data_IF_186630376960
#
_entry.id   IF_186630376960
#
_cell.length_a   1.000
_cell.length_b   1.000
_cell.length_c   1.000
_cell.angle_alpha   90.00
_cell.angle_beta   90.00
_cell.angle_gamma   90.00
#
_symmetry.space_group_name_H-M   'P 1'
#
loop_
_entity.id
_entity.type
_entity.pdbx_description
1 polymer ?
#
# COMPACT_ATOMS: atom_id res chain seq x y z
N UNK A 1 -2.88 -18.39 14.70
CA UNK A 1 -1.21 -17.55 15.42
C UNK A 1 -1.22 -15.95 15.17
N UNK A 2 -1.49 -15.40 15.94
CA UNK A 2 -1.32 -13.98 15.90
C UNK A 2 -0.07 -13.30 15.35
N UNK A 3 0.69 -12.23 14.88
CA UNK A 3 1.48 -11.61 14.43
C UNK A 3 2.02 -11.26 16.04
N UNK A 4 3.08 -11.70 15.78
CA UNK A 4 4.59 -10.84 16.93
C UNK A 4 4.70 -9.46 16.82
N UNK A 5 5.20 -9.06 17.85
CA UNK A 5 6.07 -7.75 17.90
C UNK A 5 7.32 -7.80 16.91
N UNK A 6 7.67 -9.26 17.16
CA UNK A 6 9.24 -9.16 15.72
C UNK A 6 8.70 -8.72 14.69
N UNK A 7 7.37 -10.14 14.23
CA UNK A 7 7.17 -9.84 12.79
C UNK A 7 6.76 -8.80 12.70
N UNK A 8 6.04 -7.96 13.23
CA UNK A 8 5.35 -7.08 13.12
C UNK A 8 6.36 -5.91 12.28
N UNK A 9 7.36 -5.54 13.50
CA UNK A 9 8.26 -4.73 13.08
C UNK A 9 9.25 -4.72 12.04
N UNK A 10 9.57 -6.21 11.88
CA UNK A 10 9.85 -6.94 10.80
C UNK A 10 9.38 -6.18 9.15
N UNK A 11 8.23 -6.50 9.12
CA UNK A 11 7.26 -6.04 7.97
C UNK A 11 7.04 -4.67 7.77
N UNK A 12 6.84 -4.03 8.99
CA UNK A 12 6.71 -2.04 9.13
C UNK A 12 8.14 -1.99 8.12
N UNK A 13 9.52 -2.37 9.09
CA UNK A 13 10.41 -1.41 8.37
C UNK A 13 11.13 -2.61 6.78
N UNK A 14 10.55 -3.18 6.36
CA UNK A 14 10.35 -3.80 5.11
C UNK A 14 9.55 -3.17 4.25
N UNK A 15 8.43 -3.05 4.30
CA UNK A 15 7.61 -2.42 3.34
C UNK A 15 6.65 -1.01 3.11
N UNK A 16 7.33 -0.69 4.66
CA UNK A 16 6.26 1.05 5.00
C UNK A 16 6.61 2.08 3.70
N UNK A 17 8.31 2.21 3.43
CA UNK A 17 8.65 2.84 2.21
C UNK A 17 7.85 2.45 1.20
N UNK A 18 8.13 1.35 0.25
CA UNK A 18 7.36 0.99 -0.44
C UNK A 18 5.95 0.94 -0.90
N UNK A 19 5.08 1.19 0.18
CA UNK A 19 4.06 0.67 0.70
C UNK A 19 3.63 2.72 0.50
N UNK A 20 4.09 3.46 1.13
CA UNK A 20 3.91 5.09 0.90
C UNK A 20 4.21 5.49 -0.45
N UNK A 21 5.17 4.69 -1.45
CA UNK A 21 5.28 4.95 -2.81
C UNK A 21 4.69 4.36 -3.69
N UNK A 22 3.53 3.22 -3.48
CA UNK A 22 2.52 2.46 -4.15
C UNK A 22 1.21 3.51 -3.53
N UNK A 23 0.73 3.87 -2.64
CA UNK A 23 -0.54 4.66 -2.04
C UNK A 23 0.23 6.37 -2.75
N UNK A 24 1.52 6.30 -3.03
CA UNK A 24 1.62 8.05 -3.39
C UNK A 24 1.39 8.21 -5.22
N UNK A 25 1.38 6.74 -5.91
CA UNK A 25 0.68 6.73 -7.09
C UNK A 25 -1.03 6.77 -7.32
N UNK A 26 -1.72 6.70 -6.40
CA UNK A 26 -2.63 6.79 -6.24
C UNK A 26 -2.86 7.96 -5.84
N UNK A 27 -2.80 8.45 -5.01
CA UNK A 27 -2.99 10.00 -4.07
C UNK A 27 -2.89 11.02 -4.20
N UNK A 28 -1.13 11.23 -5.00
CA UNK A 28 -0.48 11.86 -5.31
C UNK A 28 -0.24 13.27 -4.50
N UNK A 29 -0.29 12.71 -3.20
CA UNK A 29 0.21 13.21 -1.95
C UNK A 29 1.02 12.45 -1.00
N UNK A 30 2.25 13.15 -0.56
CA UNK A 30 3.13 11.94 0.20
C UNK A 30 2.05 12.19 1.86
N UNK A 31 1.69 13.18 2.02
CA UNK A 31 1.10 13.27 3.64
C UNK A 31 -0.22 12.12 3.48
N UNK A 32 -1.15 11.93 2.92
CA UNK A 32 -1.95 11.01 2.72
C UNK A 32 -1.84 9.94 2.49
N UNK A 33 -0.73 9.73 1.58
CA UNK A 33 0.12 8.33 1.51
C UNK A 33 0.73 7.59 2.84
N UNK A 34 1.20 8.18 3.49
CA UNK A 34 2.11 7.71 4.91
C UNK A 34 0.78 7.41 5.94
N UNK A 35 -0.08 8.14 6.12
CA UNK A 35 -1.25 8.18 7.22
C UNK A 35 -2.15 7.01 6.19
N UNK A 36 -2.36 6.64 5.09
CA UNK A 36 -3.31 5.47 4.80
C UNK A 36 -2.14 3.84 5.11
N UNK A 37 -0.98 4.49 5.01
CA UNK A 37 -0.09 3.51 5.32
C UNK A 37 -0.12 3.05 7.13
N UNK A 38 0.08 3.82 7.68
CA UNK A 38 0.04 3.88 9.18
C UNK A 38 -1.29 3.23 9.62
N UNK A 39 -2.35 3.78 9.15
CA UNK A 39 -3.82 2.71 9.24
C UNK A 39 -3.76 1.77 8.75
N UNK A 40 -3.29 1.22 7.66
CA UNK A 40 -2.86 0.21 7.60
C UNK A 40 -2.33 -0.74 8.35
N UNK A 41 -0.93 -0.38 8.82
CA UNK A 41 -0.13 -0.96 10.11
C UNK A 41 -0.96 -1.23 11.43
N UNK A 42 -1.67 -0.04 11.22
CA UNK A 42 -2.62 -0.06 12.66
C UNK A 42 -3.53 -1.29 12.95
N UNK A 43 -4.63 -1.68 11.38
CA UNK A 43 -5.32 -2.57 11.53
C UNK A 43 -4.68 -3.99 11.23
N UNK A 44 -3.74 -3.89 11.06
CA UNK A 44 -3.35 -5.39 10.42
C UNK A 44 -2.84 -5.82 12.11
N UNK A 45 -2.32 -4.96 12.91
CA UNK A 45 -2.02 -5.24 14.12
C UNK A 45 -2.92 -5.39 15.54
N UNK A 46 -4.20 -4.37 14.96
CA UNK A 46 -5.30 -4.69 16.07
C UNK A 46 -6.54 -5.72 15.76
N UNK A 47 -6.40 -6.09 14.37
CA UNK A 47 -7.44 -7.11 13.69
C UNK A 47 -6.74 -8.74 13.77
N UNK A 48 -5.38 -8.76 13.73
CA UNK A 48 -4.93 -9.89 13.22
C UNK A 48 -5.57 -11.01 12.58
N UNK A 49 -5.66 -10.70 11.25
CA UNK A 49 -6.74 -11.74 10.74
C UNK A 49 -7.08 -12.99 11.03
N UNK A 50 -8.00 -13.34 11.23
CA UNK A 50 -8.33 -14.99 12.31
C UNK A 50 -8.01 -16.16 11.34
N UNK A 51 -7.60 -16.04 10.07
CA UNK A 51 -7.41 -17.27 8.73
C UNK A 51 -5.83 -17.32 8.72
N UNK A 52 -5.41 -15.79 9.55
CA UNK A 52 -3.90 -16.25 9.27
C UNK A 52 -3.62 -15.53 7.73
N UNK A 53 -1.95 -15.47 7.60
CA UNK A 53 -2.00 -14.43 6.13
C UNK A 53 -1.10 -15.34 5.53
N UNK A 54 -1.56 -15.31 4.42
CA UNK A 54 -0.90 -16.41 3.39
C UNK A 54 0.45 -15.88 2.77
N UNK A 55 0.41 -14.12 2.33
CA UNK A 55 1.33 -13.54 2.27
C UNK A 55 0.81 -12.37 2.86
N UNK A 56 2.10 -11.76 3.59
CA UNK A 56 2.02 -10.67 4.30
C UNK A 56 2.08 -9.42 3.27
N UNK A 57 2.78 -9.32 2.56
CA UNK A 57 2.90 -8.53 0.98
C UNK A 57 2.07 -8.71 0.35
N UNK A 58 1.24 -9.47 -0.26
CA UNK A 58 -0.21 -9.25 -0.87
C UNK A 58 -0.88 -8.83 -0.05
N UNK A 59 -1.46 -8.79 0.79
CA UNK A 59 -1.99 -8.28 2.68
C UNK A 59 -2.13 -7.02 2.26
N UNK A 60 -0.73 -6.08 2.70
CA UNK A 60 -0.46 -4.96 2.82
C UNK A 60 -1.07 -3.95 1.52
N UNK A 61 -0.02 -4.50 0.36
CA UNK A 61 -0.43 -3.45 -0.82
C UNK A 61 -2.15 -3.89 -1.25
N UNK A 62 -2.39 -4.72 -1.19
CA UNK A 62 -4.24 -5.02 -1.38
C UNK A 62 -4.90 -3.98 -0.22
N UNK A 63 -4.50 -4.15 0.75
CA UNK A 63 -5.22 -3.05 1.89
C UNK A 63 -4.72 -1.36 1.70
N UNK A 64 -3.64 -1.41 1.21
CA UNK A 64 -3.57 -0.13 1.23
C UNK A 64 -4.34 0.77 -0.29
N UNK A 65 -3.86 -0.12 -1.48
CA UNK A 65 -5.08 0.30 -2.63
C UNK A 65 -6.13 0.32 -2.22
N UNK A 66 -6.90 -0.61 -1.24
CA UNK A 66 -8.61 -0.78 -0.92
C UNK A 66 -8.42 1.01 -0.09
N UNK A 67 -7.50 1.01 0.58
CA UNK A 67 -7.99 2.15 1.38
C UNK A 67 -8.12 3.58 0.36
N UNK A 68 -6.70 3.86 -0.30
CA UNK A 68 -6.51 5.08 -1.18
C UNK A 68 -7.71 4.65 -2.20
N UNK A 69 -8.56 3.60 -2.82
CA UNK A 69 -9.71 4.00 -3.36
C UNK A 69 -10.73 4.17 -2.63
N UNK A 70 -11.09 3.45 -1.07
CA UNK A 70 -11.87 4.43 -0.50
C UNK A 70 -11.86 5.56 -0.47
N UNK A 71 -10.72 6.45 -0.07
CA UNK A 71 -10.39 7.85 -0.05
C UNK A 71 -11.10 7.95 -0.99
N UNK A 72 -10.10 8.12 -1.92
CA UNK A 72 -10.75 8.81 -3.31
C UNK A 72 -12.09 9.01 -3.78
N UNK A 73 -12.79 8.13 -3.72
CA UNK A 73 -14.25 7.09 -3.91
C UNK A 73 -14.83 8.32 -3.26
N UNK A 74 -14.66 8.18 -1.38
CA UNK A 74 -15.59 9.20 -0.59
C UNK A 74 -15.00 10.75 -0.83
N UNK A 75 -13.84 11.41 -1.63
CA UNK A 75 -13.44 12.84 -1.76
C UNK A 75 -14.32 12.88 -2.87
N UNK A 76 -14.76 12.11 -3.89
CA UNK A 76 -15.46 12.52 -5.07
C UNK A 76 -17.07 12.18 -5.02
N UNK A 77 -18.47 13.12 -5.82
CA UNK A 77 -19.26 12.68 -5.76
C UNK A 77 -19.29 11.86 -7.22
N UNK A 78 -19.81 10.72 -6.82
CA UNK A 78 -20.38 9.62 -7.80
C UNK A 78 -20.49 10.36 -9.37
N UNK A 79 -19.98 9.73 -9.73
CA UNK A 79 -20.38 9.85 -11.18
C UNK A 79 -20.72 8.64 -12.12
N UNK A 80 -21.68 8.46 -13.14
CA UNK A 80 -22.14 7.01 -13.68
C UNK A 80 -21.10 6.62 -14.41
N UNK A 81 -20.44 5.57 -14.26
CA UNK A 81 -19.50 4.87 -15.49
C UNK A 81 -19.97 5.02 -16.84
N UNK A 82 -19.57 5.53 -17.46
CA UNK A 82 -19.76 5.27 -19.20
C UNK A 82 -19.04 4.12 -19.73
N UNK A 83 -19.93 2.89 -20.10
CA UNK A 83 -19.22 1.53 -20.66
C UNK A 83 -18.26 1.98 -22.22
N UNK A 84 -16.93 1.73 -21.82
CA UNK A 84 -16.07 1.55 -22.84
C UNK A 84 -14.30 1.51 -22.43
N UNK A 85 -14.67 1.85 -20.32
CA UNK A 85 -13.17 1.64 -20.47
C UNK A 85 -12.38 0.66 -19.97
N UNK A 86 -11.38 0.49 -21.60
CA UNK A 86 -10.53 -0.62 -21.10
C UNK A 86 -9.70 -0.06 -20.30
N UNK A 87 -9.30 -0.54 -19.58
CA UNK A 87 -8.51 -0.41 -17.93
C UNK A 87 -7.06 -0.88 -18.11
N UNK A 88 -6.57 0.43 -19.04
CA UNK A 88 -4.79 0.11 -18.91
C UNK A 88 -4.12 0.14 -17.53
N UNK A 89 -4.93 -0.13 -16.74
CA UNK A 89 -4.35 -0.19 -15.35
C UNK A 89 -3.27 -1.12 -15.35
N UNK A 90 -2.31 -1.23 -14.48
CA UNK A 90 -0.96 -1.95 -14.34
C UNK A 90 -1.71 -3.03 -13.12
N UNK A 91 -1.24 -4.46 -13.20
CA UNK A 91 -1.88 -5.49 -12.46
C UNK A 91 -1.23 -5.22 -10.84
N UNK A 92 -1.92 -5.61 -10.40
CA UNK A 92 -1.56 -5.78 -8.71
C UNK A 92 -0.19 -6.30 -8.37
N UNK A 93 0.53 -6.78 -9.01
CA UNK A 93 1.84 -7.27 -9.15
C UNK A 93 2.80 -6.41 -9.68
N UNK A 94 2.39 -6.20 -10.91
CA UNK A 94 3.18 -4.68 -11.88
C UNK A 94 3.29 -3.82 -10.80
N UNK A 95 2.64 -3.68 -10.22
CA UNK A 95 2.66 -2.14 -9.13
C UNK A 95 3.20 -3.10 -7.89
N UNK A 96 3.17 -3.42 -7.00
CA UNK A 96 3.71 -4.23 -6.24
C UNK A 96 5.70 -4.19 -6.42
N UNK A 97 5.84 -4.43 -8.03
CA UNK A 97 7.17 -5.42 -8.33
C UNK A 97 7.76 -3.58 -8.93
N UNK A 98 6.98 -2.48 -9.32
CA UNK A 98 7.83 -1.17 -9.47
C UNK A 98 7.87 -0.02 -8.06
N UNK A 99 6.75 -0.57 -6.96
CA UNK A 99 7.02 0.35 -5.54
C UNK A 99 8.16 -0.42 -5.49
N UNK A 100 8.60 -1.74 -5.18
CA UNK A 100 10.11 -2.10 -4.27
C UNK A 100 11.09 -1.64 -5.46
N UNK A 101 11.27 -1.74 -6.76
CA UNK A 101 11.93 -1.11 -7.78
C UNK A 101 12.17 0.36 -6.65
N UNK A 102 11.27 1.58 -7.00
CA UNK A 102 11.62 2.45 -7.19
C UNK A 102 12.04 2.88 -5.27
N UNK A 103 11.34 1.58 -4.21
CA UNK A 103 11.99 2.29 -3.07
C UNK A 103 13.87 1.67 -3.00
N UNK A 104 14.26 0.82 -3.90
CA UNK A 104 15.45 0.62 -3.85
C UNK A 104 16.36 1.32 -4.72
N UNK A 105 15.67 2.25 -5.44
CA UNK A 105 16.36 3.84 -6.04
C UNK A 105 16.70 4.09 -5.16
N UNK A 106 15.91 4.69 -4.08
CA UNK A 106 15.37 5.90 -3.30
C UNK A 106 16.66 5.57 -2.02
N UNK A 107 16.34 4.53 -1.90
CA UNK A 107 17.71 3.95 -0.96
C UNK A 107 18.86 4.04 -1.44
N UNK A 108 19.31 3.85 -2.39
CA UNK A 108 20.47 4.61 -3.09
C UNK A 108 21.09 5.90 -3.35
N UNK A 109 19.87 6.84 -3.68
CA UNK A 109 19.90 8.02 -3.48
C UNK A 109 20.22 8.56 -2.42
N UNK A 110 20.15 8.10 -1.55
CA UNK A 110 19.77 8.34 0.12
C UNK A 110 21.64 8.09 0.73
N UNK A 111 21.77 7.01 0.10
CA UNK A 111 23.56 6.46 0.49
C UNK A 111 24.66 7.46 -0.72
N UNK A 112 24.18 8.46 -1.26
CA UNK A 112 25.12 8.89 -2.73
C UNK A 112 26.15 9.77 -1.10
N UNK A 113 27.36 10.40 -1.14
CA UNK A 113 28.45 11.27 -0.78
C UNK A 113 28.35 12.47 -0.98
#
# INVERSE_FOLDING_TARGET
MGLSKKEFSEYFHAYYRPLCLHALHYLGNTDESEDIVQETFANLWSKQPSGGIQSVKAYLFGAVRNNCLAKIRDAKTTVPLEPGYIDDSLTIEEEQERADMESRIWKMIDELP
#
